data_IF_193349768322
#
_entry.id   IF_193349768322
#
_cell.length_a   1.000
_cell.length_b   1.000
_cell.length_c   1.000
_cell.angle_alpha   90.00
_cell.angle_beta   90.00
_cell.angle_gamma   90.00
#
_symmetry.space_group_name_H-M   'P 1'
#
loop_
_entity.id
_entity.type
_entity.pdbx_description
1 polymer ?
#
# COMPACT_ATOMS: atom_id res chain seq x y z
N UNK A 1 23.31 13.30 -0.43
CA UNK A 1 22.31 12.85 0.38
C UNK A 1 23.04 11.43 0.61
N UNK A 2 22.64 10.76 1.77
CA UNK A 2 23.03 9.13 1.48
C UNK A 2 22.07 8.65 1.18
N UNK A 3 22.43 7.55 0.07
CA UNK A 3 21.19 6.97 -0.34
C UNK A 3 20.40 5.54 0.17
N UNK A 4 19.51 6.14 0.05
CA UNK A 4 17.96 5.32 0.96
C UNK A 4 18.24 3.49 0.08
N UNK A 5 19.35 2.61 0.56
CA UNK A 5 19.48 1.56 0.17
C UNK A 5 19.38 0.52 1.55
N UNK A 6 19.48 0.49 2.26
CA UNK A 6 19.13 -0.16 3.65
C UNK A 6 17.15 -0.21 4.44
N UNK A 7 17.69 -0.98 5.15
CA UNK A 7 16.29 -0.96 6.05
C UNK A 7 16.07 -0.15 7.10
N UNK A 8 17.37 0.50 7.97
CA UNK A 8 17.74 0.93 8.80
C UNK A 8 17.70 2.98 8.80
N UNK A 9 18.17 2.83 7.03
CA UNK A 9 18.12 4.45 6.93
C UNK A 9 16.27 4.73 6.02
N UNK A 10 16.05 3.62 5.62
CA UNK A 10 14.38 3.91 5.33
C UNK A 10 13.97 4.13 6.58
N UNK A 11 13.76 3.18 7.48
CA UNK A 11 12.75 3.68 8.49
C UNK A 11 13.46 4.68 9.50
N UNK A 12 14.51 5.40 9.66
CA UNK A 12 14.84 6.50 10.52
C UNK A 12 14.05 7.52 9.23
N UNK A 13 14.42 7.66 7.95
CA UNK A 13 13.93 8.25 6.77
C UNK A 13 12.66 8.59 6.98
N UNK A 14 11.82 7.45 6.91
CA UNK A 14 10.11 7.38 7.20
C UNK A 14 9.49 8.57 8.74
N UNK A 15 10.75 8.26 9.55
CA UNK A 15 10.00 8.38 10.94
C UNK A 15 10.30 10.51 10.83
N UNK A 16 11.53 10.97 9.89
CA UNK A 16 11.83 11.93 9.56
C UNK A 16 10.55 12.65 8.80
N UNK A 17 10.39 12.42 7.51
CA UNK A 17 9.11 12.04 6.79
C UNK A 17 7.98 12.62 7.69
N UNK A 18 7.43 11.71 8.38
CA UNK A 18 6.44 11.88 10.11
C UNK A 18 6.28 13.41 10.36
N UNK A 19 7.39 13.25 11.12
CA UNK A 19 8.05 14.81 11.36
C UNK A 19 7.78 16.01 10.78
N UNK A 20 7.83 16.05 9.30
CA UNK A 20 8.27 17.23 8.42
C UNK A 20 6.01 17.26 7.95
N UNK A 21 5.53 16.26 8.02
CA UNK A 21 4.50 16.31 7.54
C UNK A 21 3.54 16.61 8.63
N UNK A 22 3.95 16.01 10.07
CA UNK A 22 3.16 16.94 11.27
C UNK A 22 3.37 18.01 11.50
N UNK A 23 4.22 18.57 11.43
CA UNK A 23 4.80 20.28 11.09
C UNK A 23 4.16 21.16 10.08
N UNK A 24 4.24 20.44 8.96
CA UNK A 24 3.54 21.13 7.64
C UNK A 24 1.77 21.11 7.66
N UNK A 25 1.45 19.88 7.84
CA UNK A 25 -0.48 19.19 7.94
C UNK A 25 -1.12 19.45 8.87
N UNK A 26 -0.29 19.61 10.06
CA UNK A 26 -0.71 18.99 11.54
C UNK A 26 -0.28 19.63 12.61
N UNK A 27 0.10 20.72 12.52
CA UNK A 27 0.34 22.08 13.56
C UNK A 27 1.10 21.25 14.79
N UNK A 28 1.99 19.96 14.59
CA UNK A 28 2.50 19.04 15.30
C UNK A 28 1.84 18.23 16.46
N UNK A 29 0.24 18.50 16.18
CA UNK A 29 -1.01 17.34 17.00
C UNK A 29 -0.71 15.96 16.84
N UNK A 30 0.04 15.44 16.33
CA UNK A 30 0.00 13.84 16.39
C UNK A 30 1.26 13.24 16.96
N UNK A 31 1.17 12.90 18.34
CA UNK A 31 2.02 11.91 18.71
C UNK A 31 3.04 11.47 17.77
N UNK A 32 4.20 10.85 17.75
CA UNK A 32 5.10 10.02 17.05
C UNK A 32 4.63 8.78 16.87
N UNK A 33 3.93 8.01 16.27
CA UNK A 33 3.57 6.48 16.13
C UNK A 33 4.70 5.53 16.10
N UNK A 34 4.77 4.07 16.08
CA UNK A 34 5.93 3.45 15.61
C UNK A 34 5.61 3.00 14.16
N UNK A 35 6.86 3.63 13.22
CA UNK A 35 6.46 3.25 11.54
C UNK A 35 7.20 2.05 11.58
N UNK A 36 6.76 1.21 11.01
CA UNK A 36 6.92 -0.22 10.68
C UNK A 36 7.30 -0.41 9.15
N UNK A 37 8.08 -1.53 8.73
CA UNK A 37 7.68 -1.67 7.14
C UNK A 37 7.98 -2.85 6.92
N UNK A 38 6.45 -3.25 6.51
CA UNK A 38 6.32 -4.77 6.44
C UNK A 38 5.51 -5.38 5.41
N UNK A 39 5.29 -6.27 4.79
CA UNK A 39 4.39 -7.09 3.78
C UNK A 39 3.00 -6.47 4.01
N UNK A 40 2.22 -5.56 3.03
CA UNK A 40 0.88 -5.19 3.25
C UNK A 40 0.26 -5.83 1.92
N UNK A 41 0.07 -7.01 1.87
CA UNK A 41 -0.67 -7.73 0.60
C UNK A 41 -1.87 -6.71 0.39
N UNK A 42 -1.91 -6.28 -1.10
CA UNK A 42 -3.36 -5.25 -1.35
C UNK A 42 -3.43 -3.50 -0.73
N UNK A 43 -2.41 -3.23 -0.10
CA UNK A 43 -2.68 -2.06 0.45
C UNK A 43 -1.07 -1.83 0.52
N UNK A 44 -0.81 0.23 0.18
CA UNK A 44 0.36 0.64 0.47
C UNK A 44 0.51 0.64 1.59
N UNK A 45 -0.03 0.89 2.84
CA UNK A 45 0.17 1.36 4.00
C UNK A 45 -1.34 0.70 4.83
N UNK A 46 -1.32 0.70 6.54
CA UNK A 46 -2.19 1.08 7.19
C UNK A 46 -1.89 1.64 8.53
N UNK A 47 -2.95 2.44 9.21
CA UNK A 47 -2.55 2.69 10.27
C UNK A 47 -3.89 1.67 11.50
N UNK A 48 -3.03 1.67 12.21
CA UNK A 48 -3.43 0.75 13.48
C UNK A 48 -4.45 1.72 14.71
N UNK A 49 -5.66 1.06 14.90
CA UNK A 49 -6.45 1.89 15.48
C UNK A 49 -6.15 1.55 17.41
N UNK A 50 -5.50 0.32 17.75
CA UNK A 50 -4.86 0.35 18.28
C UNK A 50 -3.87 0.61 19.57
N UNK A 51 -4.02 1.66 20.19
CA UNK A 51 -2.89 2.48 20.79
C UNK A 51 -1.33 2.14 21.60
N UNK A 52 -2.05 0.63 21.89
CA UNK A 52 -1.10 -0.95 22.68
C UNK A 52 -0.83 -1.71 21.46
N UNK A 53 -0.72 -1.16 19.89
CA UNK A 53 0.16 -2.33 19.03
C UNK A 53 1.46 -2.23 19.27
N UNK A 54 2.33 -1.35 20.05
CA UNK A 54 3.57 -1.56 20.16
C UNK A 54 3.95 -1.23 21.50
N UNK A 55 4.32 -2.33 22.65
CA UNK A 55 4.12 -1.97 24.27
C UNK A 55 5.63 -1.66 24.68
N UNK A 56 5.82 -0.91 25.43
CA UNK A 56 7.31 -0.11 26.49
C UNK A 56 6.98 -0.02 27.69
N UNK A 57 8.36 -0.10 28.74
CA UNK A 57 8.12 -0.05 30.04
C UNK A 57 7.33 1.47 29.99
N UNK A 58 7.13 2.65 29.05
CA UNK A 58 6.83 4.08 29.22
C UNK A 58 5.08 4.07 28.84
N UNK A 59 4.68 2.79 28.29
CA UNK A 59 3.43 2.75 27.68
C UNK A 59 3.24 2.48 25.92
N UNK A 60 2.00 2.52 26.11
CA UNK A 60 1.87 1.91 24.16
C UNK A 60 1.73 2.79 22.91
N UNK A 61 1.95 2.69 22.21
CA UNK A 61 2.14 3.62 20.74
C UNK A 61 1.12 2.73 19.52
N UNK A 62 0.37 3.65 18.25
CA UNK A 62 -0.15 3.28 17.41
C UNK A 62 0.94 2.86 16.40
N UNK A 63 0.67 2.14 15.63
CA UNK A 63 1.33 1.34 14.37
C UNK A 63 0.79 2.15 13.03
N UNK A 64 1.72 3.36 12.49
CA UNK A 64 1.64 3.42 10.93
C UNK A 64 2.51 2.03 10.20
N UNK A 65 1.85 1.58 9.19
CA UNK A 65 2.54 0.53 8.43
C UNK A 65 2.74 1.14 6.94
N UNK A 66 4.15 1.48 6.38
CA UNK A 66 4.33 1.33 4.58
C UNK A 66 4.76 0.06 4.46
N UNK A 67 3.92 -0.53 3.43
CA UNK A 67 4.13 -1.60 2.47
C UNK A 67 5.47 -1.83 1.72
N UNK A 68 6.22 -2.67 2.36
CA UNK A 68 7.52 -3.02 1.84
C UNK A 68 7.55 -3.41 0.81
N UNK A 69 6.62 -3.81 -0.26
CA UNK A 69 6.90 -4.22 -1.55
C UNK A 69 6.10 -2.94 -2.68
N UNK A 70 6.13 -2.14 -1.76
CA UNK A 70 5.98 -0.64 -2.66
C UNK A 70 6.72 0.67 -2.13
N UNK A 71 7.76 0.54 -1.97
CA UNK A 71 8.59 1.60 -0.88
C UNK A 71 9.41 1.70 -2.11
N UNK A 72 9.61 1.76 -3.80
CA UNK A 72 10.52 1.68 -4.50
C UNK A 72 9.71 2.55 -5.73
N UNK A 73 8.16 3.18 -5.26
CA UNK A 73 7.82 4.18 -6.04
C UNK A 73 8.56 5.13 -6.25
N UNK A 74 7.99 6.36 -6.97
CA UNK A 74 8.07 8.00 -6.63
C UNK A 74 7.82 8.43 -5.30
N UNK A 75 8.83 9.39 -4.93
CA UNK A 75 8.98 9.36 -3.62
C UNK A 75 7.77 10.32 -2.86
N UNK A 76 6.96 10.91 -3.81
CA UNK A 76 5.77 11.86 -3.64
C UNK A 76 4.25 10.90 -3.68
N UNK A 77 4.64 9.63 -4.45
CA UNK A 77 3.44 8.00 -3.54
C UNK A 77 3.94 7.77 -2.32
N UNK A 78 4.79 7.48 -2.13
CA UNK A 78 5.40 7.18 -0.74
C UNK A 78 4.85 8.26 0.07
N UNK A 79 5.18 9.32 0.04
CA UNK A 79 5.08 10.77 0.82
C UNK A 79 3.51 10.34 0.84
N UNK A 80 2.99 10.37 -0.16
CA UNK A 80 1.02 10.37 0.08
C UNK A 80 0.56 9.35 0.84
N UNK A 81 1.01 8.20 0.44
CA UNK A 81 0.55 7.07 1.59
C UNK A 81 0.90 7.28 2.93
N UNK A 82 2.42 7.49 3.05
CA UNK A 82 2.29 8.17 4.82
C UNK A 82 1.15 9.08 4.85
N UNK A 83 1.02 9.92 4.58
CA UNK A 83 0.23 11.23 5.00
C UNK A 83 -1.77 10.60 4.79
N UNK A 84 -1.68 9.73 4.21
CA UNK A 84 -2.97 8.82 4.13
C UNK A 84 -3.30 8.60 4.96
N UNK A 85 -2.28 7.67 5.83
CA UNK A 85 -1.93 6.60 6.87
C UNK A 85 -2.24 7.88 8.34
N UNK A 86 -1.39 9.13 7.99
CA UNK A 86 -1.54 10.21 9.41
C UNK A 86 -2.69 11.01 9.12
N UNK A 87 -3.84 10.91 8.56
CA UNK A 87 -4.84 11.20 8.10
C UNK A 87 -5.92 10.34 8.90
N UNK A 88 -5.89 9.20 8.77
CA UNK A 88 -6.24 8.36 9.54
C UNK A 88 -6.03 8.48 11.21
N UNK A 89 -5.02 8.78 11.47
CA UNK A 89 -4.49 8.56 12.79
C UNK A 89 -4.73 9.77 13.33
N UNK A 90 -4.95 11.42 12.72
CA UNK A 90 -5.66 12.77 12.70
C UNK A 90 -7.19 12.58 13.00
N UNK A 91 -7.38 11.63 12.42
CA UNK A 91 -9.19 11.27 12.63
C UNK A 91 -9.57 10.33 13.55
N UNK A 92 -8.82 9.89 13.84
CA UNK A 92 -8.51 9.07 15.66
C UNK A 92 -8.56 9.61 16.57
N UNK A 93 -7.63 10.86 16.85
CA UNK A 93 -7.24 11.40 17.71
C UNK A 93 -8.18 12.51 17.67
N UNK A 94 -8.90 13.07 16.86
CA UNK A 94 -9.91 13.81 17.14
C UNK A 94 -11.54 13.20 17.32
N UNK A 95 -11.98 11.67 17.31
CA UNK A 95 -12.61 11.05 17.41
C UNK A 95 -13.54 10.94 16.59
N UNK A 96 -13.20 11.17 15.33
CA UNK A 96 -13.80 11.25 13.58
C UNK A 96 -14.00 9.85 13.37
N UNK A 97 -15.22 8.98 13.22
CA UNK A 97 -14.95 8.03 12.58
C UNK A 97 -15.12 8.33 11.02
N UNK A 98 -13.74 8.06 10.49
CA UNK A 98 -13.71 8.55 9.03
C UNK A 98 -13.63 6.83 8.03
N UNK A 99 -13.74 6.00 8.53
CA UNK A 99 -14.23 4.55 7.78
C UNK A 99 -15.34 3.57 8.41
N UNK A 100 -15.81 2.95 7.50
CA UNK A 100 -17.32 2.12 7.82
C UNK A 100 -17.11 0.82 6.89
N UNK A 101 -17.89 0.12 6.98
CA UNK A 101 -17.78 -1.55 6.73
C UNK A 101 -16.62 -2.22 7.44
N UNK A 102 -16.34 -2.16 8.60
CA UNK A 102 -15.27 -3.08 9.47
C UNK A 102 -14.00 -2.13 9.04
N UNK A 103 -13.88 -1.43 8.82
CA UNK A 103 -12.99 0.19 8.21
C UNK A 103 -12.48 -0.35 7.00
N UNK A 104 -13.06 -0.80 5.99
CA UNK A 104 -12.75 -1.09 4.67
C UNK A 104 -13.44 -0.01 3.67
N UNK A 105 -13.99 0.94 4.12
CA UNK A 105 -14.55 1.96 3.18
C UNK A 105 -14.41 3.32 4.07
N UNK A 106 -13.94 4.12 3.10
CA UNK A 106 -13.50 5.39 3.43
C UNK A 106 -14.56 6.42 3.21
N UNK A 107 -15.02 7.14 4.28
CA UNK A 107 -15.96 7.76 4.18
C UNK A 107 -15.87 9.68 3.85
N UNK A 108 -17.12 10.09 3.48
CA UNK A 108 -16.53 12.06 3.17
C UNK A 108 -15.72 12.42 4.28
N UNK A 109 -15.63 12.28 5.36
CA UNK A 109 -14.87 12.51 6.32
C UNK A 109 -13.79 12.23 6.20
N UNK A 110 -13.33 11.04 5.91
CA UNK A 110 -11.89 10.57 5.59
C UNK A 110 -11.45 11.36 4.30
N UNK A 111 -12.18 11.96 2.94
CA UNK A 111 -12.23 12.53 2.06
C UNK A 111 -11.93 14.05 2.30
N UNK A 112 -12.81 14.77 3.25
CA UNK A 112 -12.94 15.85 3.58
C UNK A 112 -11.05 16.34 4.81
N UNK A 113 -10.81 15.51 5.48
CA UNK A 113 -9.69 15.41 6.66
C UNK A 113 -8.49 15.54 4.84
N UNK A 114 -8.29 14.62 4.63
CA UNK A 114 -7.15 14.28 3.64
C UNK A 114 -7.23 15.45 2.50
N UNK A 115 -8.25 15.99 2.14
CA UNK A 115 -7.69 17.50 1.39
C UNK A 115 -7.68 18.50 1.84
N UNK A 116 -7.88 18.70 3.21
CA UNK A 116 -7.57 19.68 3.81
C UNK A 116 -5.95 19.69 4.47
N UNK A 117 -5.70 18.07 4.51
CA UNK A 117 -4.37 18.03 5.01
C UNK A 117 -3.12 17.58 3.88
N UNK A 118 -3.31 18.17 2.56
CA UNK A 118 -2.64 18.02 1.07
C UNK A 118 -3.04 16.74 0.36
N UNK A 119 -3.79 16.50 0.72
CA UNK A 119 -4.48 14.79 -0.47
C UNK A 119 -5.06 15.10 -1.62
N UNK A 120 -5.08 14.98 -2.49
CA UNK A 120 -6.11 14.78 -3.99
C UNK A 120 -6.72 13.54 -3.40
N UNK A 121 -8.26 13.48 -3.57
CA UNK A 121 -8.92 12.24 -3.10
C UNK A 121 -9.84 11.95 -4.49
N UNK A 122 -9.72 10.19 -4.66
CA UNK A 122 -10.78 9.83 -5.58
C UNK A 122 -11.30 8.93 -5.49
N UNK A 123 -12.66 8.75 -5.58
CA UNK A 123 -13.60 7.66 -5.52
C UNK A 123 -13.79 6.54 -5.93
N UNK A 124 -13.43 5.46 -4.97
CA UNK A 124 -13.38 4.21 -5.65
C UNK A 124 -14.82 3.25 -5.35
N UNK A 125 -15.57 2.27 -5.91
CA UNK A 125 -16.55 2.12 -5.67
C UNK A 125 -17.13 1.20 -4.77
N UNK A 126 -16.42 0.05 -4.54
CA UNK A 126 -15.77 -0.53 -3.60
C UNK A 126 -15.35 -0.24 -1.94
N UNK A 127 -14.71 0.62 -2.01
CA UNK A 127 -13.41 0.89 -0.97
C UNK A 127 -13.60 2.54 -0.49
N UNK A 128 -14.92 3.11 -1.22
CA UNK A 128 -15.40 4.17 -1.02
C UNK A 128 -14.35 5.86 -1.17
N UNK A 129 -13.84 6.63 -0.50
CA UNK A 129 -12.76 7.78 -1.09
C UNK A 129 -11.60 7.61 -0.18
N UNK A 130 -10.83 6.67 -1.32
CA UNK A 130 -9.47 5.78 -0.72
C UNK A 130 -8.98 5.89 -2.06
N UNK A 131 -8.53 6.33 -3.35
CA UNK A 131 -7.45 6.98 -4.22
C UNK A 131 -7.52 8.38 -3.15
N UNK A 132 -5.93 8.27 -3.39
CA UNK A 132 -5.13 9.26 -2.98
C UNK A 132 -4.13 9.87 -3.99
N UNK A 133 -3.58 10.94 -3.88
CA UNK A 133 -2.53 11.46 -4.79
C UNK A 133 -2.23 12.55 -4.05
N UNK A 134 -0.46 12.93 -4.16
CA UNK A 134 -0.25 14.50 -3.86
C UNK A 134 -0.74 15.62 -4.46
N UNK A 135 -1.37 16.26 -3.47
CA UNK A 135 -1.60 17.88 -4.10
C UNK A 135 -0.67 19.07 -4.41
N UNK A 136 -0.13 19.96 -4.32
CA UNK A 136 0.51 21.17 -5.22
C UNK A 136 1.72 21.28 -4.06
N UNK A 137 0.37 21.70 -2.45
CA UNK A 137 1.20 21.75 -1.54
C UNK A 137 2.22 20.56 -0.91
N UNK A 138 1.53 19.55 -0.99
CA UNK A 138 2.58 18.40 -0.90
C UNK A 138 3.79 18.15 -1.66
N UNK A 139 3.44 18.64 -2.75
CA UNK A 139 4.65 18.36 -3.69
C UNK A 139 5.27 19.35 -3.78
N UNK A 140 5.36 20.78 -2.81
CA UNK A 140 5.94 22.03 -2.59
C UNK A 140 7.07 21.34 -0.92
N UNK A 141 6.36 20.82 -0.24
CA UNK A 141 6.83 20.35 0.77
C UNK A 141 7.66 19.54 0.19
N UNK A 142 7.86 18.23 -0.26
CA UNK A 142 8.36 17.07 -0.50
C UNK A 142 9.99 18.13 -1.51
N UNK A 143 9.74 19.29 -2.61
CA UNK A 143 11.08 19.77 -2.64
C UNK A 143 11.61 20.76 -1.78
N UNK A 144 10.59 21.45 -0.94
CA UNK A 144 11.15 22.64 0.35
C UNK A 144 12.11 21.26 1.25
N UNK A 145 12.09 19.52 1.66
CA UNK A 145 12.73 19.35 1.87
C UNK A 145 13.66 18.32 1.97
N UNK A 146 13.76 18.40 0.35
CA UNK A 146 14.44 17.58 -0.78
C UNK A 146 14.53 16.32 -0.40
N UNK A 147 13.02 15.45 -0.50
CA UNK A 147 12.84 14.23 0.29
C UNK A 147 13.08 13.31 -1.45
N UNK A 148 13.72 12.64 -1.02
CA UNK A 148 14.46 11.47 -2.19
C UNK A 148 13.75 10.13 -2.49
N UNK A 149 14.14 9.39 -3.30
CA UNK A 149 13.40 8.28 -3.64
C UNK A 149 14.23 7.37 -3.09
N UNK A 150 13.38 6.53 -2.42
CA UNK A 150 13.69 4.88 -1.91
C UNK A 150 14.37 4.23 -2.62
N UNK A 151 15.52 3.30 -2.42
CA UNK A 151 15.83 2.74 -3.23
C UNK A 151 15.54 0.76 -2.83
N UNK A 152 15.20 0.63 -1.76
CA UNK A 152 15.15 -0.60 -1.20
C UNK A 152 13.51 -0.60 -1.70
N UNK A 153 13.30 -2.30 -2.17
CA UNK A 153 11.89 -2.67 -2.21
C UNK A 153 11.99 -4.12 -1.26
N UNK A 154 11.00 -4.39 -0.86
CA UNK A 154 10.93 -6.15 -0.54
C UNK A 154 10.50 -6.73 -1.92
N UNK A 155 10.72 -8.04 -2.31
CA UNK A 155 9.61 -8.80 -2.92
C UNK A 155 9.20 -9.53 -2.34
N UNK A 156 7.29 -9.03 -2.78
CA UNK A 156 6.46 -9.63 -2.08
C UNK A 156 6.19 -10.77 -2.43
N UNK A 157 6.25 -10.90 -4.22
CA UNK A 157 5.87 -11.97 -4.89
C UNK A 157 6.86 -13.32 -4.86
N UNK A 158 6.03 -14.34 -4.03
CA UNK A 158 7.00 -15.35 -3.52
C UNK A 158 7.42 -16.29 -4.66
N UNK A 159 9.20 -16.18 -3.95
CA UNK A 159 10.02 -17.34 -5.20
C UNK A 159 10.92 -16.77 -6.10
N UNK A 160 11.86 -15.46 -6.04
CA UNK A 160 12.44 -15.55 -7.34
C UNK A 160 13.13 -16.58 -7.04
N UNK A 161 13.57 -17.37 -7.42
CA UNK A 161 14.85 -18.80 -7.94
C UNK A 161 15.78 -17.58 -8.85
N UNK A 162 16.70 -17.19 -8.15
CA UNK A 162 17.87 -17.11 -8.88
C UNK A 162 18.13 -18.12 -9.37
N UNK A 163 18.32 -18.71 -10.26
CA UNK A 163 18.33 -19.46 -11.27
C UNK A 163 19.01 -18.55 -12.75
N UNK A 164 20.47 -18.48 -13.04
CA UNK A 164 20.57 -17.77 -14.29
C UNK A 164 22.02 -16.63 -13.52
N UNK A 165 23.18 -17.94 -13.33
CA UNK A 165 24.69 -16.97 -13.88
C UNK A 165 24.69 -16.92 -15.07
N UNK A 166 24.60 -15.53 -15.24
CA UNK A 166 25.27 -14.73 -16.78
C UNK A 166 25.53 -13.65 -16.61
N UNK A 167 26.72 -13.27 -16.56
CA UNK A 167 27.88 -11.99 -16.35
C UNK A 167 27.59 -11.80 -17.97
N UNK A 168 26.55 -10.46 -18.10
CA UNK A 168 26.55 -9.45 -18.73
C UNK A 168 26.95 -8.41 -17.96
N UNK A 169 28.28 -7.74 -18.49
CA UNK A 169 28.38 -6.05 -17.77
C UNK A 169 28.16 -5.59 -16.90
N UNK A 170 28.29 -5.62 -15.56
CA UNK A 170 28.47 -4.40 -14.40
C UNK A 170 27.08 -3.82 -14.11
N UNK A 171 25.63 -3.55 -14.61
CA UNK A 171 25.03 -3.29 -14.15
C UNK A 171 23.76 -4.22 -13.42
N UNK A 172 23.01 -3.74 -12.14
CA UNK A 172 21.68 -4.76 -11.94
C UNK A 172 20.68 -4.43 -12.81
N UNK A 173 20.24 -5.24 -13.95
CA UNK A 173 18.65 -4.48 -14.54
C UNK A 173 18.32 -5.62 -13.80
N UNK A 174 17.08 -4.47 -12.69
CA UNK A 174 15.83 -4.84 -12.18
C UNK A 174 15.09 -5.60 -13.68
N UNK A 175 15.13 -6.70 -13.46
CA UNK A 175 14.51 -7.56 -14.70
C UNK A 175 12.99 -7.62 -14.20
N UNK A 176 12.24 -6.78 -14.97
CA UNK A 176 10.61 -6.33 -14.98
C UNK A 176 10.12 -7.92 -14.45
N UNK A 177 9.28 -8.13 -13.23
CA UNK A 177 8.37 -9.20 -13.07
C UNK A 177 7.46 -9.51 -13.79
N UNK A 178 7.56 -10.61 -14.80
CA UNK A 178 6.65 -11.06 -15.61
C UNK A 178 5.81 -11.80 -14.75
N UNK A 179 4.57 -10.96 -14.60
CA UNK A 179 3.70 -11.83 -13.48
C UNK A 179 3.13 -13.32 -13.76
N UNK A 180 3.76 -13.76 -13.00
CA UNK A 180 3.41 -15.45 -12.90
C UNK A 180 2.17 -16.31 -13.08
N UNK A 181 2.03 -16.44 -14.25
CA UNK A 181 0.78 -17.01 -14.68
C UNK A 181 0.39 -18.25 -13.15
N UNK A 182 -1.33 -17.35 -12.94
CA UNK A 182 -2.17 -18.48 -12.18
C UNK A 182 -1.57 -19.83 -12.54
N UNK A 183 -1.20 -20.33 -11.15
CA UNK A 183 -1.50 -21.92 -11.59
C UNK A 183 -2.85 -22.79 -11.65
N UNK A 184 -4.10 -21.61 -11.46
CA UNK A 184 -5.48 -21.76 -11.46
C UNK A 184 -6.11 -21.68 -13.16
N UNK A 185 -6.18 -22.94 -13.22
CA UNK A 185 -7.34 -22.70 -14.67
C UNK A 185 -8.78 -22.30 -14.44
N UNK A 186 -9.57 -20.95 -15.64
CA UNK A 186 -10.40 -20.64 -15.45
C UNK A 186 -10.85 -21.43 -16.27
N UNK A 187 -12.24 -22.23 -16.39
CA UNK A 187 -13.39 -22.87 -16.98
C UNK A 187 -14.65 -21.59 -16.77
N UNK A 188 -15.21 -21.44 -17.99
CA UNK A 188 -16.62 -20.96 -18.24
C UNK A 188 -17.50 -21.91 -19.01
N UNK A 189 -18.85 -21.71 -18.39
CA UNK A 189 -20.04 -22.00 -19.29
C UNK A 189 -20.04 -21.23 -20.95
N UNK A 190 -20.12 -21.86 -21.84
CA UNK A 190 -20.12 -21.22 -23.06
C UNK A 190 -22.15 -20.60 -23.31
N UNK A 191 -22.42 -21.05 -22.22
CA UNK A 191 -24.01 -20.30 -22.17
C UNK A 191 -24.46 -19.45 -21.84
N UNK A 192 -24.04 -19.32 -20.19
CA UNK A 192 -24.30 -18.82 -18.91
C UNK A 192 -23.85 -17.95 -18.80
N UNK A 193 -22.25 -18.29 -19.06
CA UNK A 193 -20.81 -17.15 -18.24
C UNK A 193 -20.46 -17.63 -16.88
N UNK A 194 -21.40 -18.81 -16.48
CA UNK A 194 -20.71 -19.30 -15.37
C UNK A 194 -19.53 -19.40 -15.22
N UNK A 195 -18.33 -19.48 -14.30
CA UNK A 195 -17.49 -19.62 -13.91
C UNK A 195 -16.78 -20.51 -12.95
N UNK A 196 -15.87 -21.55 -12.98
CA UNK A 196 -15.07 -21.44 -11.66
C UNK A 196 -13.48 -22.03 -12.11
N UNK A 197 -12.94 -22.16 -10.92
CA UNK A 197 -11.27 -21.83 -11.00
C UNK A 197 -10.83 -23.15 -10.96
N UNK A 198 -9.78 -23.87 -11.26
CA UNK A 198 -9.05 -25.35 -10.73
C UNK A 198 -7.56 -25.61 -11.19
N UNK A 199 -7.32 -26.05 -10.12
CA UNK A 199 -5.83 -26.26 -9.87
C UNK A 199 -5.26 -27.06 -10.89
N UNK A 200 -5.72 -28.05 -11.18
CA UNK A 200 -5.73 -29.09 -12.27
C UNK A 200 -6.79 -29.32 -13.64
N UNK A 201 -6.39 -29.92 -14.40
CA UNK A 201 -7.50 -30.09 -15.59
C UNK A 201 -8.33 -31.00 -14.95
N UNK A 202 -9.86 -30.34 -15.79
CA UNK A 202 -11.26 -31.24 -15.11
C UNK A 202 -11.47 -30.85 -16.01
N UNK A 203 -12.56 -31.84 -16.39
CA UNK A 203 -14.12 -31.63 -16.69
C UNK A 203 -15.36 -31.22 -16.15
N UNK A 204 -15.54 -30.50 -16.34
CA UNK A 204 -17.09 -29.93 -15.46
C UNK A 204 -18.19 -29.23 -16.44
N UNK A 205 -19.31 -29.89 -16.13
CA UNK A 205 -20.46 -29.63 -16.42
C UNK A 205 -21.50 -28.18 -15.83
N UNK A 206 -22.06 -27.43 -16.56
CA UNK A 206 -22.82 -26.48 -16.36
C UNK A 206 -24.81 -26.90 -16.06
N UNK A 207 -24.60 -27.48 -15.32
CA UNK A 207 -26.04 -27.85 -14.42
C UNK A 207 -27.24 -27.40 -15.46
N UNK A 208 -27.70 -26.21 -15.06
CA UNK A 208 -28.21 -25.50 -15.35
C UNK A 208 -28.34 -25.15 -17.18
N UNK A 209 -27.49 -25.64 -17.79
CA UNK A 209 -27.22 -25.59 -19.09
C UNK A 209 -26.99 -26.24 -20.11
N UNK A 210 -26.49 -27.56 -19.02
CA UNK A 210 -25.85 -28.95 -19.66
C UNK A 210 -25.25 -28.56 -20.75
N UNK A 211 -24.21 -28.02 -20.36
CA UNK A 211 -23.23 -27.28 -21.43
C UNK A 211 -21.67 -27.66 -20.55
N UNK A 212 -20.76 -28.40 -21.35
CA UNK A 212 -19.54 -28.22 -20.88
C UNK A 212 -18.52 -27.10 -21.18
N UNK A 213 -18.19 -27.02 -19.89
CA UNK A 213 -17.18 -25.38 -19.53
C UNK A 213 -15.93 -25.66 -20.21
N UNK A 214 -15.41 -24.55 -21.19
CA UNK A 214 -14.66 -24.46 -21.47
C UNK A 214 -13.22 -23.43 -20.70
N UNK A 215 -11.98 -23.87 -20.89
CA UNK A 215 -11.17 -23.39 -20.38
C UNK A 215 -10.32 -22.15 -20.94
N UNK A 216 -10.82 -20.95 -20.40
CA UNK A 216 -10.78 -19.34 -20.84
C UNK A 216 -9.19 -19.38 -19.72
N UNK A 217 -8.71 -18.82 -20.86
CA UNK A 217 -7.38 -17.92 -20.28
C UNK A 217 -6.31 -18.84 -19.89
#
# INVERSE_FOLDING_TARGET
>A
MKQLTSYNRVAGYLNKVFDILNEEFFECELSRPTITIQSTPKAYGHFSLREDTWVSKIGGTHEINIGAGTLSRPIEEVVATLLHEMVHYYNYVKGVQDCSRGNTYHNRKFRDAAFAHGLIVDHHDKYGWTITSPSDELLEVILKYELSDILINRNEFGGFQITGTGTHNGVPTFGGVTPRKSSSRKYACPCCGVSVRATKAVNIACMDCDEQLLLVG
#
